data_IF_395026858430
#
_entry.id   IF_395026858430
#
_cell.length_a   1.000
_cell.length_b   1.000
_cell.length_c   1.000
_cell.angle_alpha   90.00
_cell.angle_beta   90.00
_cell.angle_gamma   90.00
#
_symmetry.space_group_name_H-M   'P 1'
#
loop_
_entity.id
_entity.type
_entity.pdbx_description
1 polymer ?
#
# COMPACT_ATOMS: atom_id res chain seq x y z
N UNK A 1 -15.61 14.79 1.49
CA UNK A 1 -16.86 13.58 2.53
C UNK A 1 -15.92 14.12 3.73
N UNK A 2 -16.71 14.39 4.60
CA UNK A 2 -16.54 14.65 5.88
C UNK A 2 -16.89 13.00 6.85
N UNK A 3 -16.05 12.90 7.74
CA UNK A 3 -16.03 11.03 8.54
C UNK A 3 -17.93 11.19 9.06
N UNK A 4 -18.51 10.34 8.97
CA UNK A 4 -19.67 10.43 9.39
C UNK A 4 -20.01 10.34 11.03
N UNK A 5 -18.78 9.79 11.82
CA UNK A 5 -18.59 8.93 12.86
C UNK A 5 -17.41 9.11 13.63
N UNK A 6 -16.81 10.27 13.75
CA UNK A 6 -15.14 10.39 13.66
C UNK A 6 -14.88 9.12 15.31
N UNK A 7 -15.51 9.21 16.34
CA UNK A 7 -14.81 8.32 17.32
C UNK A 7 -15.32 7.10 16.98
N UNK A 8 -16.27 6.59 16.66
CA UNK A 8 -16.56 5.41 16.43
C UNK A 8 -15.89 4.76 14.98
N UNK A 9 -14.76 5.54 14.15
CA UNK A 9 -14.08 5.26 13.18
C UNK A 9 -12.63 5.35 14.09
N UNK A 10 -12.55 6.13 15.10
CA UNK A 10 -10.84 6.22 15.75
C UNK A 10 -11.05 5.00 16.38
N UNK A 11 -11.98 4.64 16.95
CA UNK A 11 -12.07 3.25 17.88
C UNK A 11 -11.76 2.11 16.92
N UNK A 12 -12.67 2.00 15.81
CA UNK A 12 -12.18 0.61 14.59
C UNK A 12 -10.81 0.46 14.31
N UNK A 13 -10.33 1.78 14.25
CA UNK A 13 -9.26 2.08 13.30
C UNK A 13 -7.92 1.68 14.45
N UNK A 14 -7.71 2.09 15.68
CA UNK A 14 -7.10 1.89 16.79
C UNK A 14 -6.89 0.53 17.10
N UNK A 15 -8.50 -0.26 17.42
CA UNK A 15 -8.60 -1.91 17.29
C UNK A 15 -7.52 -2.42 16.14
N UNK A 16 -8.33 -2.16 15.14
CA UNK A 16 -7.92 -2.73 13.56
C UNK A 16 -6.11 -2.30 13.81
N UNK A 17 -6.04 -1.34 13.97
CA UNK A 17 -4.16 -1.49 14.15
C UNK A 17 -3.74 -2.29 14.74
N UNK A 18 -4.34 -2.33 16.07
CA UNK A 18 -3.56 -3.31 17.08
C UNK A 18 -3.57 -4.51 16.97
N UNK A 19 -4.72 -5.04 16.27
CA UNK A 19 -4.40 -6.48 15.54
C UNK A 19 -3.68 -6.81 14.25
N UNK A 20 -3.25 -5.88 13.46
CA UNK A 20 -2.31 -5.65 12.45
C UNK A 20 -0.63 -5.56 12.43
N UNK A 21 -0.52 -4.57 13.61
CA UNK A 21 0.83 -4.26 14.21
C UNK A 21 1.72 -5.19 14.36
N UNK A 22 1.48 -6.08 15.26
CA UNK A 22 2.33 -7.60 15.56
C UNK A 22 2.65 -8.16 13.81
N UNK A 23 2.06 -7.87 13.32
CA UNK A 23 2.67 -8.65 11.46
C UNK A 23 2.87 -8.05 11.13
N UNK A 24 3.28 -6.68 11.13
CA UNK A 24 3.41 -6.13 10.04
C UNK A 24 5.55 -5.81 10.26
N UNK A 25 6.07 -6.42 10.68
CA UNK A 25 7.69 -7.01 10.81
C UNK A 25 7.90 -8.01 10.34
N UNK A 26 6.74 -8.95 9.97
CA UNK A 26 6.58 -10.19 9.21
C UNK A 26 5.91 -10.14 8.04
N UNK A 27 5.65 -8.54 7.62
CA UNK A 27 5.01 -8.63 6.33
C UNK A 27 6.23 -7.67 5.51
N UNK A 28 7.00 -6.81 6.54
CA UNK A 28 8.09 -6.16 6.10
C UNK A 28 9.03 -6.90 5.48
N UNK A 29 9.61 -8.25 6.32
CA UNK A 29 10.53 -9.83 6.02
C UNK A 29 9.78 -10.12 4.43
N UNK A 30 8.89 -10.33 4.17
CA UNK A 30 7.76 -11.13 3.24
C UNK A 30 8.44 -10.04 1.86
N UNK A 31 7.87 -8.62 1.63
CA UNK A 31 8.29 -7.58 0.83
C UNK A 31 10.12 -7.92 0.77
N UNK A 32 10.60 -7.86 1.81
CA UNK A 32 12.19 -7.60 1.65
C UNK A 32 12.77 -8.93 0.92
N UNK A 33 12.35 -10.03 1.04
CA UNK A 33 12.05 -11.53 0.09
C UNK A 33 12.09 -11.28 -1.54
N UNK A 34 11.03 -10.63 -1.87
CA UNK A 34 10.64 -10.41 -3.02
C UNK A 34 11.22 -9.52 -3.68
N UNK A 35 11.70 -8.11 -2.86
CA UNK A 35 12.86 -7.45 -3.67
C UNK A 35 14.11 -7.70 -4.11
N UNK A 36 14.44 -8.86 -2.72
CA UNK A 36 15.66 -10.01 -3.44
C UNK A 36 15.35 -10.43 -4.62
N UNK A 37 14.75 -11.27 -4.34
CA UNK A 37 13.70 -12.45 -5.78
C UNK A 37 13.67 -11.48 -6.99
N UNK A 38 13.48 -10.63 -7.12
CA UNK A 38 13.34 -9.23 -8.16
C UNK A 38 14.32 -8.84 -8.77
N UNK A 39 15.41 -8.14 -7.69
CA UNK A 39 16.70 -7.93 -8.37
C UNK A 39 17.09 -9.00 -9.10
N UNK A 40 17.43 -10.24 -8.33
CA UNK A 40 18.01 -11.74 -8.44
C UNK A 40 17.07 -12.00 -10.41
N UNK A 41 16.28 -11.67 -10.85
CA UNK A 41 15.48 -12.13 -11.81
C UNK A 41 14.25 -13.28 -11.80
N UNK A 42 14.29 -13.77 -10.40
CA UNK A 42 13.69 -14.84 -9.54
C UNK A 42 12.20 -14.53 -9.22
N UNK A 43 11.69 -13.06 -9.55
CA UNK A 43 10.32 -13.04 -9.36
C UNK A 43 9.72 -12.27 -10.09
N UNK A 44 8.05 -12.05 -10.24
CA UNK A 44 7.26 -11.18 -11.11
C UNK A 44 6.85 -10.68 -10.69
N UNK A 45 6.49 -9.32 -11.33
CA UNK A 45 5.37 -8.40 -11.03
C UNK A 45 4.79 -8.19 -11.92
N UNK A 46 3.01 -8.17 -11.62
CA UNK A 46 2.28 -8.09 -12.54
C UNK A 46 1.07 -7.22 -11.98
N UNK A 47 0.36 -6.66 -13.20
CA UNK A 47 -0.68 -5.46 -12.74
C UNK A 47 -2.00 -5.55 -12.66
N UNK A 48 -2.93 -5.70 -12.04
CA UNK A 48 -4.38 -5.83 -11.97
C UNK A 48 -4.74 -5.21 -13.33
N UNK A 49 -5.70 -5.76 -14.32
CA UNK A 49 -6.27 -5.58 -15.32
C UNK A 49 -7.82 -5.02 -15.64
N UNK A 50 -8.14 -4.26 -14.20
CA UNK A 50 -9.28 -3.73 -14.05
C UNK A 50 -9.55 -2.42 -14.85
N UNK A 51 -10.24 -2.30 -15.61
CA UNK A 51 -10.42 -1.21 -16.57
C UNK A 51 -10.13 0.26 -15.73
N UNK A 52 -10.57 0.68 -14.59
CA UNK A 52 -11.00 1.84 -13.48
C UNK A 52 -9.38 2.00 -13.42
N UNK A 53 -8.42 1.35 -13.38
CA UNK A 53 -7.07 1.84 -13.17
C UNK A 53 -6.24 2.23 -13.94
N UNK A 54 -6.86 2.64 -15.28
CA UNK A 54 -5.83 3.22 -16.27
C UNK A 54 -6.59 4.72 -16.21
N UNK A 55 -7.24 5.61 -15.92
CA UNK A 55 -7.02 6.70 -14.97
C UNK A 55 -6.11 6.98 -13.76
N UNK A 56 -5.98 5.53 -12.64
CA UNK A 56 -5.03 5.92 -11.28
C UNK A 56 -4.10 6.11 -12.22
N UNK A 57 -3.26 4.97 -13.03
CA UNK A 57 -2.14 5.04 -13.12
C UNK A 57 -1.38 5.80 -13.91
N UNK A 58 -2.62 7.03 -14.58
CA UNK A 58 -2.57 8.06 -15.25
C UNK A 58 -1.79 8.88 -14.35
N UNK A 59 -2.05 8.65 -12.90
CA UNK A 59 -1.70 9.98 -11.89
C UNK A 59 0.17 9.56 -11.87
N UNK A 60 0.52 8.34 -11.66
CA UNK A 60 1.87 7.96 -11.38
C UNK A 60 2.57 6.58 -12.73
N UNK A 61 3.43 7.05 -12.75
CA UNK A 61 4.26 5.92 -13.79
C UNK A 61 4.84 4.64 -13.48
N UNK A 62 4.35 3.68 -14.04
CA UNK A 62 5.63 2.35 -13.48
C UNK A 62 6.56 2.60 -13.20
N UNK A 63 7.45 3.37 -13.08
CA UNK A 63 9.05 3.61 -12.11
C UNK A 63 8.48 4.39 -11.18
N UNK A 64 7.29 5.15 -10.74
CA UNK A 64 7.28 5.76 -9.54
C UNK A 64 6.24 4.43 -8.64
N UNK A 65 5.78 3.24 -9.27
CA UNK A 65 5.18 2.51 -8.98
C UNK A 65 6.34 1.24 -8.58
N UNK A 66 7.31 0.98 -9.25
CA UNK A 66 8.43 0.48 -8.99
C UNK A 66 9.35 1.08 -8.03
N UNK A 67 9.63 2.30 -7.93
CA UNK A 67 10.47 3.11 -6.73
C UNK A 67 9.75 2.39 -5.68
N UNK A 68 8.39 2.49 -5.20
CA UNK A 68 7.59 2.68 -3.98
C UNK A 68 7.80 0.89 -3.79
N UNK A 69 7.47 -0.10 -4.53
CA UNK A 69 7.77 -1.55 -4.05
C UNK A 69 8.92 -1.85 -3.59
N UNK A 70 9.99 -0.92 -4.38
CA UNK A 70 11.71 -1.18 -3.87
C UNK A 70 11.71 -0.32 -2.86
N UNK A 71 11.38 0.84 -2.33
CA UNK A 71 11.95 1.56 -1.31
C UNK A 71 10.75 1.99 -0.19
N UNK A 72 9.80 1.88 -0.66
CA UNK A 72 8.57 1.72 0.52
C UNK A 72 8.18 1.20 1.66
N UNK A 73 7.38 1.39 2.56
CA UNK A 73 7.32 0.67 3.47
C UNK A 73 5.58 0.09 3.79
N UNK A 74 5.82 -0.44 4.57
CA UNK A 74 4.28 -1.39 4.18
C UNK A 74 3.27 -0.68 5.79
N UNK A 75 2.73 -0.37 5.66
CA UNK A 75 1.82 0.84 6.88
C UNK A 75 0.16 -0.41 7.03
N UNK A 76 0.08 -0.98 5.82
CA UNK A 76 -1.27 -2.14 6.75
C UNK A 76 -0.76 -3.59 6.19
N UNK A 77 -1.22 -4.07 6.24
CA UNK A 77 -1.15 -5.61 6.21
C UNK A 77 -2.20 -6.39 6.30
N UNK A 78 -2.66 -7.49 5.56
CA UNK A 78 -3.82 -9.07 5.72
C UNK A 78 -2.96 -9.89 5.29
N UNK A 79 -3.72 -11.07 5.40
CA UNK A 79 -3.73 -12.39 5.10
C UNK A 79 -5.13 -12.53 5.23
N UNK A 80 -5.61 -12.98 3.73
CA UNK A 80 -7.17 -13.71 3.71
C UNK A 80 -7.10 -14.14 2.34
N UNK A 81 -7.92 -15.57 2.32
CA UNK A 81 -8.06 -16.10 1.00
C UNK A 81 -6.90 -16.56 0.28
N UNK A 82 -5.96 -16.80 1.31
CA UNK A 82 -4.68 -17.53 0.46
C UNK A 82 -3.46 -16.59 0.15
N UNK A 83 -3.35 -15.38 0.50
CA UNK A 83 -3.01 -14.27 0.31
C UNK A 83 -2.70 -13.28 0.94
N UNK A 84 -1.62 -13.03 1.46
CA UNK A 84 -0.90 -11.58 2.02
C UNK A 84 -1.44 -10.34 0.71
N UNK A 85 -2.09 -9.34 1.93
CA UNK A 85 -2.35 -7.93 1.11
C UNK A 85 -1.39 -6.91 1.94
N UNK A 86 -0.75 -6.63 1.52
CA UNK A 86 0.13 -5.03 2.06
C UNK A 86 -0.54 -3.64 1.18
N UNK A 87 -0.34 -2.50 2.14
CA UNK A 87 -0.16 -1.03 1.32
C UNK A 87 0.89 -0.77 1.83
N UNK A 88 1.54 -0.35 0.67
CA UNK A 88 2.91 -0.25 0.27
C UNK A 88 2.64 1.81 0.68
N UNK A 89 2.98 2.23 1.41
CA UNK A 89 3.54 4.08 1.39
C UNK A 89 4.91 4.14 0.92
N UNK A 90 5.11 5.74 -0.04
CA UNK A 90 5.76 6.03 -0.64
C UNK A 90 6.18 7.21 -0.74
N UNK A 91 6.75 8.27 -0.37
CA UNK A 91 6.92 9.80 -1.37
C UNK A 91 7.73 9.96 -2.22
N UNK A 92 7.33 9.92 -3.35
CA UNK A 92 7.11 10.27 -4.86
C UNK A 92 7.81 11.56 -5.11
N UNK A 93 9.23 11.91 -5.87
CA UNK A 93 10.24 12.92 -5.60
C UNK A 93 9.24 13.40 -6.85
N UNK A 94 8.45 15.21 -7.04
CA UNK A 94 8.30 15.27 -8.34
C UNK A 94 8.79 16.76 -8.10
N UNK A 95 9.96 17.08 -7.52
CA UNK A 95 10.34 18.30 -7.51
C UNK A 95 11.80 18.61 -6.55
N UNK A 96 12.25 19.57 -6.90
CA UNK A 96 13.56 20.33 -5.78
C UNK A 96 12.53 20.08 -4.31
N UNK A 97 12.70 19.54 -3.54
CA UNK A 97 11.97 19.47 -2.32
C UNK A 97 10.41 19.07 -2.12
N UNK A 98 10.07 18.71 -3.45
CA UNK A 98 8.47 18.63 -3.50
C UNK A 98 8.00 16.86 -3.52
N UNK A 99 7.60 16.33 -2.31
CA UNK A 99 7.14 15.24 -2.36
C UNK A 99 5.98 14.65 -2.62
N UNK A 100 5.01 13.86 -2.91
CA UNK A 100 4.07 13.39 -3.27
C UNK A 100 3.62 12.02 -2.61
N UNK A 101 2.54 12.14 -1.38
CA UNK A 101 2.78 10.76 -0.77
C UNK A 101 1.73 9.99 -1.94
N UNK A 102 2.45 8.61 -1.65
CA UNK A 102 1.78 7.37 -2.78
C UNK A 102 1.26 6.07 -2.01
N UNK A 103 -0.14 5.51 -2.15
CA UNK A 103 -0.21 4.02 -1.57
C UNK A 103 -0.45 3.27 -3.12
N UNK A 104 0.17 2.15 -2.80
CA UNK A 104 0.39 1.03 -3.60
C UNK A 104 -0.30 -0.25 -2.82
N UNK A 105 -1.22 -0.61 -3.02
CA UNK A 105 -2.05 -1.69 -2.65
C UNK A 105 -1.49 -2.98 -3.37
N UNK A 106 -0.84 -3.82 -2.85
CA UNK A 106 -0.44 -5.20 -3.38
C UNK A 106 -1.11 -6.23 -2.89
N UNK A 107 -0.87 -7.51 -3.59
CA UNK A 107 -1.28 -8.88 -2.79
C UNK A 107 -0.12 -9.92 -3.65
N UNK A 108 0.30 -11.02 -2.40
CA UNK A 108 1.12 -11.68 -2.96
C UNK A 108 0.57 -12.88 -2.29
N UNK A 109 0.69 -13.89 -3.62
CA UNK A 109 -0.62 -15.54 -3.38
C UNK A 109 0.70 -15.92 -2.23
N UNK A 110 0.27 -16.71 -1.32
CA UNK A 110 0.64 -17.62 -0.17
C UNK A 110 1.39 -18.55 -0.85
N UNK A 111 1.04 -19.43 -2.04
CA UNK A 111 1.66 -20.70 -2.86
C UNK A 111 2.19 -19.99 -3.58
N UNK A 112 2.72 -18.53 -3.65
CA UNK A 112 3.80 -18.26 -4.51
C UNK A 112 4.16 -16.75 -4.01
N UNK A 113 5.28 -16.93 -3.18
CA UNK A 113 6.08 -15.59 -2.49
C UNK A 113 6.61 -14.58 -3.63
N UNK A 114 6.96 -15.57 -4.40
CA UNK A 114 7.66 -14.31 -5.66
C UNK A 114 7.14 -13.70 -6.78
N UNK A 115 5.69 -13.71 -6.23
CA UNK A 115 4.84 -13.00 -7.54
C UNK A 115 3.70 -12.46 -6.70
N UNK A 116 4.24 -10.80 -6.91
CA UNK A 116 3.33 -10.03 -6.65
C UNK A 116 2.39 -9.46 -7.81
N UNK A 117 1.42 -8.58 -6.91
CA UNK A 117 0.17 -7.72 -8.09
C UNK A 117 -0.45 -6.73 -7.64
N UNK A 118 0.12 -5.68 -8.20
CA UNK A 118 -0.14 -4.22 -8.21
C UNK A 118 -1.42 -4.24 -8.43
N UNK A 119 -2.27 -4.38 -6.64
CA UNK A 119 -3.90 -3.95 -6.46
C UNK A 119 -3.85 -2.90 -7.50
N UNK A 120 -3.29 -1.43 -7.05
CA UNK A 120 -4.05 -0.70 -7.30
C UNK A 120 -2.63 0.67 -6.70
N UNK A 121 -2.91 1.65 -7.25
CA UNK A 121 -2.00 3.02 -6.67
C UNK A 121 -3.02 4.13 -6.45
N UNK A 122 -2.58 5.49 -5.28
CA UNK A 122 -3.70 6.24 -5.37
C UNK A 122 -2.48 7.10 -4.32
N UNK A 123 -2.83 8.25 -4.88
CA UNK A 123 -2.87 9.71 -3.95
C UNK A 123 -3.77 9.65 -2.61
N UNK A 124 -3.15 9.44 -1.14
CA UNK A 124 -3.79 9.31 -0.19
C UNK A 124 -4.45 10.76 -0.05
N UNK A 125 -4.15 11.90 -0.62
CA UNK A 125 -4.82 13.43 -0.68
C UNK A 125 -5.68 13.56 -1.10
N UNK A 126 -6.31 12.58 -1.92
CA UNK A 126 -7.51 12.52 -2.27
C UNK A 126 -8.45 12.26 -1.51
N UNK A 127 -8.37 11.62 -0.42
CA UNK A 127 -9.24 11.48 0.61
C UNK A 127 -8.50 11.71 1.93
N UNK A 128 -7.89 12.84 2.08
CA UNK A 128 -7.01 13.41 3.84
C UNK A 128 -7.44 12.84 4.89
N UNK A 129 -8.83 12.89 4.92
CA UNK A 129 -9.35 13.08 6.59
C UNK A 129 -9.15 11.52 7.09
N UNK A 130 -8.93 10.17 5.70
CA UNK A 130 -9.27 9.14 6.62
C UNK A 130 -7.80 8.49 6.82
N UNK A 131 -6.57 9.33 7.15
CA UNK A 131 -5.16 9.61 7.20
C UNK A 131 -5.09 10.03 8.28
N UNK A 132 -3.65 9.97 8.89
CA UNK A 132 -2.36 10.70 9.37
C UNK A 132 -1.98 11.60 9.02
N UNK A 133 -1.87 12.76 9.39
CA UNK A 133 -1.12 14.23 8.63
C UNK A 133 -0.04 13.54 7.53
N UNK A 134 1.00 13.00 7.91
CA UNK A 134 1.76 11.95 7.20
C UNK A 134 1.75 10.72 6.48
N UNK A 135 0.17 10.43 6.44
CA UNK A 135 -0.75 9.30 5.33
C UNK A 135 -0.19 7.63 5.88
N UNK A 136 0.66 7.52 6.61
CA UNK A 136 1.09 6.39 7.09
C UNK A 136 0.06 5.68 8.06
N UNK A 137 -1.30 6.32 8.50
CA UNK A 137 -1.73 5.59 9.43
C UNK A 137 -3.30 5.96 9.11
N UNK A 138 -4.35 5.04 9.06
CA UNK A 138 -5.28 5.17 8.29
C UNK A 138 -6.49 5.53 9.81
N UNK A 139 -7.12 6.75 10.32
CA UNK A 139 -7.85 6.77 10.91
C UNK A 139 -9.78 7.06 10.79
N UNK A 140 -9.61 6.78 9.94
CA UNK A 140 -11.13 7.27 8.94
C UNK A 140 -11.21 6.06 8.16
N UNK A 141 -12.69 5.06 8.41
CA UNK A 141 -13.17 3.77 7.22
C UNK A 141 -14.33 4.40 6.84
N UNK A 142 -14.62 5.46 6.99
CA UNK A 142 -15.96 5.91 6.07
C UNK A 142 -15.95 5.79 4.60
N UNK A 143 -17.10 5.82 3.10
CA UNK A 143 -16.04 5.30 1.89
C UNK A 143 -16.69 7.09 1.57
#
# INVERSE_FOLDING_TARGET
MKCENEELCRSISEEKFARMEPHLAAAARRLERFRQAYENGEADLAFDEHASFREVWRAFSETHILEALMNGEIIECRKRDGEYGFLIWYNVKIGRGQYRPMHVPVVMPVANPNYLVVVTVYDPRSKEWQWTDNYTRRICRCN
#
